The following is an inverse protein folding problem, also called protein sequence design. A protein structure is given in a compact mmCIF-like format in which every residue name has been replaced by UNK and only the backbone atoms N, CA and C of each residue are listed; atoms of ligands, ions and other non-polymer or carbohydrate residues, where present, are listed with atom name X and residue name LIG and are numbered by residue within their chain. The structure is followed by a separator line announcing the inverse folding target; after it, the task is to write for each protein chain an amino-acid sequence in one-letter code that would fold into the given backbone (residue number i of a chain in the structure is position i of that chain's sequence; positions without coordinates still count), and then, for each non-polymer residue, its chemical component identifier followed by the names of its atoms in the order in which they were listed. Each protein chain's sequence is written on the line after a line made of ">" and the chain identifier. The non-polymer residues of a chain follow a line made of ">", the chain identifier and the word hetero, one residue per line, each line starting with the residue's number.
data_IF_008579184104
#
_entry.id   IF_008579184104
#
_cell.length_a   1.000
_cell.length_b   1.000
_cell.length_c   1.000
_cell.angle_alpha   90.00
_cell.angle_beta   90.00
_cell.angle_gamma   90.00
#
_symmetry.space_group_name_H-M   'P 1'
#
loop_
_entity.id
_entity.type
_entity.pdbx_description
1 polymer ?
#
# COMPACT_ATOMS: atom_id res chain seq x y z
N UNK A 1 -26.39 13.70 -9.77
CA UNK A 1 -25.64 14.51 -8.08
C UNK A 1 -24.75 13.99 -8.36
N UNK A 2 -23.63 15.21 -8.17
CA UNK A 2 -22.11 15.17 -8.22
C UNK A 2 -21.80 14.92 -6.90
N UNK A 3 -20.96 13.97 -6.51
CA UNK A 3 -21.18 13.92 -5.04
C UNK A 3 -19.79 14.51 -4.39
N UNK A 4 -18.79 15.13 -5.50
CA UNK A 4 -17.72 16.27 -5.10
C UNK A 4 -16.63 15.68 -4.27
N UNK A 5 -16.66 14.36 -4.65
CA UNK A 5 -15.60 14.04 -3.79
C UNK A 5 -13.74 14.07 -4.21
N UNK A 6 -13.12 14.56 -5.10
CA UNK A 6 -12.00 14.82 -5.51
C UNK A 6 -12.02 16.14 -4.52
N UNK A 7 -12.97 17.10 -4.20
CA UNK A 7 -12.88 18.21 -3.41
C UNK A 7 -13.01 17.71 -1.83
N UNK A 8 -13.72 16.66 -1.47
CA UNK A 8 -14.27 16.11 0.09
C UNK A 8 -12.76 15.12 0.64
N UNK A 9 -12.66 14.28 0.02
CA UNK A 9 -11.94 12.96 0.09
C UNK A 9 -10.30 13.49 0.98
N UNK A 10 -9.70 14.79 0.30
CA UNK A 10 -8.48 15.68 0.96
C UNK A 10 -8.75 16.06 2.39
N UNK A 11 -9.95 16.56 2.26
CA UNK A 11 -10.79 17.05 3.80
C UNK A 11 -10.67 15.98 4.90
N UNK A 12 -11.79 15.30 4.48
CA UNK A 12 -11.41 13.58 5.29
C UNK A 12 -10.30 12.96 5.71
N UNK A 13 -9.56 12.66 4.78
CA UNK A 13 -8.36 12.16 4.82
C UNK A 13 -7.42 13.02 5.53
N UNK A 14 -7.66 14.35 6.13
CA UNK A 14 -6.79 15.15 6.72
C UNK A 14 -7.30 14.91 8.26
N UNK A 15 -8.43 15.37 7.86
CA UNK A 15 -9.36 15.11 9.52
C UNK A 15 -9.24 13.61 10.45
N UNK A 16 -9.08 12.17 9.41
CA UNK A 16 -8.87 11.10 10.07
C UNK A 16 -7.53 11.11 10.31
N UNK A 17 -6.42 11.97 9.45
CA UNK A 17 -4.62 11.41 10.36
C UNK A 17 -4.45 12.61 11.53
N UNK A 18 -5.18 13.65 11.16
CA UNK A 18 -5.49 14.58 12.51
C UNK A 18 -5.52 14.13 13.73
N UNK A 19 -7.12 13.14 14.01
CA UNK A 19 -7.63 12.61 14.75
C UNK A 19 -6.72 11.24 15.21
N UNK A 20 -5.57 10.92 14.05
CA UNK A 20 -5.18 9.36 14.57
C UNK A 20 -6.38 8.33 14.58
N UNK A 21 -6.92 8.29 13.61
CA UNK A 21 -8.35 7.45 13.70
C UNK A 21 -7.95 5.75 13.75
N UNK A 22 -7.03 5.37 12.62
CA UNK A 22 -6.52 4.49 12.63
C UNK A 22 -6.01 3.78 13.81
N UNK A 23 -4.95 4.43 14.33
CA UNK A 23 -4.28 4.18 15.81
C UNK A 23 -5.43 3.93 17.08
N UNK A 24 -6.46 5.08 16.90
CA UNK A 24 -7.70 4.69 17.63
C UNK A 24 -8.23 3.65 17.03
N UNK A 25 -8.49 3.22 16.44
CA UNK A 25 -9.33 1.93 16.12
C UNK A 25 -8.74 0.80 16.71
N UNK A 26 -7.23 1.05 16.38
CA UNK A 26 -6.09 -0.67 17.38
C UNK A 26 -6.55 -0.62 18.46
N UNK A 27 -6.31 0.69 19.22
CA UNK A 27 -6.26 0.46 21.03
C UNK A 27 -8.08 0.14 21.32
N UNK A 28 -8.78 0.85 20.79
CA UNK A 28 -10.60 0.48 20.91
C UNK A 28 -10.82 -1.06 20.86
N UNK A 29 -10.08 -1.79 19.63
CA UNK A 29 -10.15 -3.21 19.62
C UNK A 29 -8.70 -4.09 19.94
N UNK A 30 -7.86 -3.71 21.08
CA UNK A 30 -6.97 -4.20 21.33
C UNK A 30 -8.03 -5.76 22.59
N UNK A 31 -7.00 -6.86 23.11
CA UNK A 31 -8.04 -7.90 23.30
C UNK A 31 -8.75 -8.87 22.41
N UNK A 32 -9.65 -8.08 21.58
CA UNK A 32 -10.33 -8.79 20.92
C UNK A 32 -10.01 -9.73 19.71
N UNK A 33 -10.48 -11.03 19.75
CA UNK A 33 -10.28 -12.11 18.57
C UNK A 33 -9.46 -11.35 17.55
N UNK A 34 -8.71 -12.02 16.97
CA UNK A 34 -7.68 -11.01 16.17
C UNK A 34 -8.33 -11.84 14.76
N UNK A 35 -8.61 -10.92 13.65
CA UNK A 35 -8.54 -11.54 12.53
C UNK A 35 -7.46 -10.80 11.01
N UNK A 36 -6.92 -11.87 10.82
CA UNK A 36 -5.92 -11.43 9.74
C UNK A 36 -6.33 -11.42 8.38
N UNK A 37 -6.28 -10.72 7.48
CA UNK A 37 -6.34 -10.80 6.32
C UNK A 37 -4.85 -10.71 5.32
N UNK A 38 -4.90 -12.03 4.96
CA UNK A 38 -3.77 -12.17 4.27
C UNK A 38 -3.54 -11.83 2.45
N UNK A 39 -2.43 -10.96 2.74
CA UNK A 39 -2.57 -10.35 1.74
C UNK A 39 -0.95 -10.57 0.70
N UNK A 40 -1.20 -10.83 -0.70
CA UNK A 40 -0.08 -10.62 -1.72
C UNK A 40 0.13 -9.03 -1.93
N UNK A 41 1.74 -8.80 -1.14
CA UNK A 41 1.86 -7.76 -1.92
C UNK A 41 2.28 -7.32 -2.92
N UNK A 42 1.67 -6.28 -3.93
CA UNK A 42 1.51 -5.64 -5.05
C UNK A 42 2.98 -4.97 -5.47
N UNK A 43 3.52 -5.31 -6.91
CA UNK A 43 4.78 -5.32 -7.02
C UNK A 43 4.94 -3.28 -7.41
N UNK A 44 5.75 -2.84 -6.53
CA UNK A 44 6.15 -1.67 -6.61
C UNK A 44 6.48 -1.40 -8.22
N UNK A 45 6.07 -1.22 -9.15
CA UNK A 45 6.57 -1.00 -10.87
C UNK A 45 4.73 -0.25 -11.45
N UNK A 46 5.26 0.79 -12.05
CA UNK A 46 4.18 1.79 -12.86
C UNK A 46 3.12 2.08 -12.19
N UNK A 47 2.41 2.41 -13.04
CA UNK A 47 0.84 3.03 -12.51
C UNK A 47 -0.07 2.68 -11.93
N UNK A 48 -0.48 3.10 -11.00
CA UNK A 48 -2.35 2.21 -10.84
C UNK A 48 -3.19 2.58 -11.48
N UNK A 49 -3.55 1.38 -11.77
CA UNK A 49 -4.59 0.96 -12.81
C UNK A 49 -6.36 0.04 -11.79
N UNK A 50 -6.92 -0.05 -12.60
CA UNK A 50 -8.33 -0.10 -12.32
C UNK A 50 -8.26 -1.53 -11.33
N UNK A 51 -7.74 -2.49 -11.63
CA UNK A 51 -7.38 -3.62 -10.62
C UNK A 51 -6.83 -3.82 -9.33
N UNK A 52 -5.85 -2.80 -9.31
CA UNK A 52 -5.28 -2.29 -8.11
C UNK A 52 -6.57 -1.55 -7.15
N UNK A 53 -7.33 -0.33 -7.82
CA UNK A 53 -8.16 0.19 -7.13
C UNK A 53 -9.06 -0.73 -6.47
N UNK A 54 -9.45 -2.14 -7.25
CA UNK A 54 -10.82 -2.91 -6.92
C UNK A 54 -10.13 -3.71 -5.86
N UNK A 55 -8.86 -3.93 -5.94
CA UNK A 55 -8.13 -5.06 -5.12
C UNK A 55 -8.22 -4.40 -3.76
N UNK A 56 -7.75 -3.01 -3.51
CA UNK A 56 -7.76 -2.44 -2.23
C UNK A 56 -8.95 -2.00 -1.23
N UNK A 57 -9.89 -1.57 -3.22
CA UNK A 57 -10.72 -1.32 -2.01
C UNK A 57 -11.76 -2.39 -1.16
N UNK A 58 -11.59 -3.58 -1.92
CA UNK A 58 -12.22 -5.01 -1.51
C UNK A 58 -11.64 -5.60 -0.07
N UNK A 59 -10.15 -5.14 0.15
CA UNK A 59 -9.60 -5.57 0.97
C UNK A 59 -9.99 -4.73 2.36
N UNK A 60 -10.14 -2.97 1.81
CA UNK A 60 -10.20 -2.21 3.10
C UNK A 60 -11.88 -2.22 3.41
N UNK A 61 -12.57 -2.99 2.60
CA UNK A 61 -14.40 -3.33 3.01
C UNK A 61 -14.31 -4.12 3.93
N UNK A 62 -13.20 -5.63 3.71
CA UNK A 62 -13.65 -6.78 4.66
C UNK A 62 -12.71 -6.25 5.75
N UNK A 63 -11.56 -5.44 5.73
CA UNK A 63 -10.92 -5.44 7.51
C UNK A 63 -11.88 -4.12 8.28
N UNK A 64 -12.66 -3.16 7.80
CA UNK A 64 -13.21 -2.39 8.49
C UNK A 64 -14.56 -3.43 8.72
N UNK A 65 -15.38 -3.77 7.81
CA UNK A 65 -16.41 -4.73 8.38
C UNK A 65 -15.94 -5.54 9.25
N UNK A 66 -14.76 -6.35 9.47
CA UNK A 66 -14.25 -7.54 10.63
C UNK A 66 -14.35 -6.26 11.88
N UNK A 67 -13.63 -5.14 11.74
CA UNK A 67 -13.35 -4.50 13.09
C UNK A 67 -14.58 -3.98 13.59
N UNK A 68 -15.74 -3.81 12.67
CA UNK A 68 -16.79 -3.25 12.99
C UNK A 68 -17.67 -4.08 13.74
N UNK A 69 -17.36 -6.08 12.94
CA UNK A 69 -18.13 -6.74 13.76
C UNK A 69 -17.08 -7.39 14.82
N UNK A 70 -16.58 -6.53 15.77
CA UNK A 70 -15.82 -6.78 17.25
C UNK A 70 -14.62 -7.72 17.29
N UNK A 71 -14.02 -7.59 15.81
CA UNK A 71 -12.81 -8.60 15.77
C UNK A 71 -11.16 -7.20 15.72
N UNK A 72 -10.25 -7.75 16.23
CA UNK A 72 -8.80 -6.71 16.41
C UNK A 72 -8.69 -7.16 14.50
N UNK A 73 -8.66 -6.40 13.66
CA UNK A 73 -8.21 -6.55 12.05
C UNK A 73 -6.96 -5.48 12.00
N UNK A 74 -6.05 -5.57 11.78
CA UNK A 74 -4.95 -4.37 11.56
C UNK A 74 -4.71 -4.70 9.69
N UNK A 75 -4.56 -4.15 9.45
CA UNK A 75 -3.85 -3.72 7.81
C UNK A 75 -2.73 -3.44 8.15
N UNK A 76 -1.42 -4.19 7.55
CA UNK A 76 -0.31 -3.77 7.39
C UNK A 76 -0.17 -4.12 6.06
N UNK A 77 -0.08 -2.93 5.11
CA UNK A 77 0.32 -3.12 3.47
C UNK A 77 1.79 -3.45 3.41
N UNK A 78 2.07 -4.21 2.64
CA UNK A 78 3.38 -4.71 2.50
C UNK A 78 4.02 -4.46 0.60
N UNK A 79 4.85 -4.13 0.31
CA UNK A 79 5.28 -4.45 -0.54
C UNK A 79 5.74 -5.27 -1.80
N UNK A 80 6.06 -5.85 -3.15
CA UNK A 80 7.35 -6.46 -3.56
C UNK A 80 8.03 -5.69 -3.97
N UNK A 81 8.77 -5.52 -3.55
CA UNK A 81 10.44 -4.79 -3.76
C UNK A 81 11.32 -5.85 -4.73
N UNK A 82 11.80 -6.74 -5.16
CA UNK A 82 12.25 -7.84 -5.63
C UNK A 82 11.89 -8.63 -6.65
N UNK A 83 12.53 -8.80 -7.88
CA UNK A 83 12.04 -9.91 -8.65
C UNK A 83 12.11 -8.94 -10.21
N UNK A 84 11.55 -9.76 -11.29
CA UNK A 84 11.86 -9.67 -12.31
C UNK A 84 11.41 -8.39 -13.17
N UNK A 85 10.13 -7.70 -12.10
CA UNK A 85 9.43 -6.70 -12.82
C UNK A 85 10.36 -5.46 -12.85
N UNK A 86 10.93 -5.42 -11.58
CA UNK A 86 11.91 -4.68 -10.91
C UNK A 86 12.95 -4.53 -12.02
N UNK A 87 13.65 -5.32 -12.06
CA UNK A 87 14.86 -6.09 -13.02
C UNK A 87 13.95 -5.63 -14.37
N UNK A 88 13.16 -6.15 -15.01
CA UNK A 88 12.70 -5.27 -16.30
C UNK A 88 12.51 -3.87 -16.40
N UNK A 89 12.35 -3.10 -15.27
CA UNK A 89 12.53 -1.73 -15.19
C UNK A 89 13.74 -1.07 -15.32
N UNK A 90 14.54 -1.76 -14.57
CA UNK A 90 16.22 -1.05 -14.37
C UNK A 90 16.66 -1.67 -16.09
N UNK A 91 16.62 -2.35 -16.51
CA UNK A 91 17.31 -3.36 -17.97
C UNK A 91 16.70 -1.92 -19.17
N UNK A 92 15.28 -1.43 -19.11
CA UNK A 92 14.56 -0.62 -19.89
C UNK A 92 15.59 0.61 -19.49
N UNK A 93 16.12 0.99 -18.62
CA UNK A 93 16.43 2.43 -17.97
C UNK A 93 18.01 2.17 -18.45
N UNK A 94 18.23 0.60 -19.10
CA UNK A 94 19.88 0.92 -19.08
C UNK A 94 20.77 -0.21 -18.73
N UNK A 95 20.25 -0.20 -17.25
CA UNK A 95 21.34 -0.95 -16.64
C UNK A 95 21.49 -2.46 -16.54
N UNK A 96 22.66 -2.96 -16.82
CA UNK A 96 22.98 -3.85 -17.17
C UNK A 96 23.43 -4.90 -16.59
N UNK A 97 22.20 -5.85 -15.43
CA UNK A 97 23.13 -7.11 -14.25
C UNK A 97 24.36 -7.24 -14.06
N UNK A 98 24.57 -7.95 -15.66
CA UNK A 98 25.88 -8.62 -16.21
C UNK A 98 26.87 -7.81 -15.94
N UNK A 99 26.71 -6.62 -16.12
CA UNK A 99 27.96 -5.48 -15.81
C UNK A 99 28.77 -5.08 -15.00
N UNK A 100 27.82 -5.38 -13.64
CA UNK A 100 28.11 -4.56 -12.44
C UNK A 100 27.97 -5.45 -11.09
N UNK A 101 28.05 -4.90 -10.34
CA UNK A 101 28.39 -5.36 -8.81
C UNK A 101 26.89 -6.01 -8.65
N UNK A 102 26.53 -7.25 -7.79
CA UNK A 102 25.48 -7.40 -7.22
C UNK A 102 25.32 -6.62 -5.89
N UNK A 103 26.04 -6.52 -5.41
CA UNK A 103 25.50 -5.09 -4.27
C UNK A 103 24.85 -4.17 -4.67
N UNK A 104 25.89 -3.30 -5.32
CA UNK A 104 25.65 -2.06 -6.53
C UNK A 104 24.30 -2.13 -6.84
N UNK A 105 24.01 -3.75 -8.00
CA UNK A 105 22.54 -3.74 -8.13
C UNK A 105 21.29 -3.58 -7.69
N UNK A 106 21.53 -4.69 -6.16
CA UNK A 106 20.74 -4.45 -5.55
C UNK A 106 20.17 -3.05 -4.64
N UNK A 107 21.07 -2.32 -4.77
CA UNK A 107 21.16 -1.04 -4.20
C UNK A 107 20.31 -0.29 -5.26
N UNK A 108 20.41 -0.69 -6.26
CA UNK A 108 19.37 0.45 -7.68
C UNK A 108 18.04 -0.15 -7.51
N UNK A 109 17.91 -2.05 -6.98
CA UNK A 109 16.67 -2.37 -7.13
C UNK A 109 15.79 -1.32 -6.20
N UNK A 110 16.51 -1.24 -4.78
CA UNK A 110 15.99 -0.93 -3.64
C UNK A 110 15.57 0.84 -3.59
N UNK A 111 16.82 1.38 -4.20
CA UNK A 111 16.66 3.00 -4.64
C UNK A 111 14.96 3.41 -5.56
N UNK A 112 15.09 2.62 -6.22
CA UNK A 112 13.68 2.29 -7.20
C UNK A 112 12.34 2.04 -6.42
N UNK A 113 12.26 1.45 -5.73
CA UNK A 113 11.25 0.89 -4.87
C UNK A 113 10.37 1.68 -4.27
N UNK A 114 10.67 2.89 -3.10
CA UNK A 114 10.51 3.87 -2.75
C UNK A 114 9.57 5.02 -3.77
N UNK A 115 10.17 5.04 -5.31
CA UNK A 115 9.72 5.83 -6.00
C UNK A 115 8.42 5.22 -6.16
N UNK A 116 8.53 3.98 -6.60
CA UNK A 116 7.09 3.52 -7.09
C UNK A 116 5.81 3.64 -5.73
N UNK A 117 6.48 3.28 -4.68
CA UNK A 117 5.57 3.52 -3.67
C UNK A 117 5.14 4.60 -3.55
N UNK A 118 5.64 5.64 -3.82
CA UNK A 118 5.10 6.60 -3.03
C UNK A 118 3.82 7.60 -4.09
N UNK A 119 3.67 6.41 -5.81
CA UNK A 119 2.78 6.59 -6.41
C UNK A 119 1.77 5.78 -5.74
N UNK A 120 1.73 4.64 -5.87
CA UNK A 120 0.74 3.15 -5.20
C UNK A 120 0.12 3.35 -4.05
N UNK A 121 0.91 4.20 -3.32
CA UNK A 121 -0.34 4.44 -2.18
C UNK A 121 -0.90 5.14 -2.32
N UNK A 122 -2.47 5.09 -2.61
CA UNK A 122 -3.31 5.20 -2.13
C UNK A 122 -3.45 5.71 -0.83
N UNK A 123 -3.79 7.50 -0.06
CA UNK A 123 -3.77 7.75 0.94
C UNK A 123 -4.42 6.76 2.15
N UNK A 124 -3.84 5.42 2.32
CA UNK A 124 -4.06 4.60 3.50
C UNK A 124 -2.80 4.60 4.65
N UNK A 125 -2.11 5.60 4.43
CA UNK A 125 -0.86 6.04 5.49
C UNK A 125 -2.42 7.04 6.50
N UNK A 126 -2.77 5.95 7.48
CA UNK A 126 -3.51 6.09 8.75
C UNK A 126 -2.29 5.76 9.50
#
# INVERSE_FOLDING_TARGET
>A
MRAGLPTKEPVWQKEWEDAKLYQRRQELNEGKPHFVLHDGPPYANGNIHVGHAMNHISKDIIVRSKSMSGFNAPYIPGWDTHGLPIEQVLAKQGVKRKEMDLVEYLKLCREYAPVSYTHLTLPTKA
#
